data_IF_123052755307
#
_entry.id   IF_123052755307
#
_cell.length_a   1.000
_cell.length_b   1.000
_cell.length_c   1.000
_cell.angle_alpha   90.00
_cell.angle_beta   90.00
_cell.angle_gamma   90.00
#
_symmetry.space_group_name_H-M   'P 1'
#
loop_
_entity.id
_entity.type
_entity.pdbx_description
1 polymer ?
#
# COMPACT_ATOMS: atom_id res chain seq x y z
N UNK A 1 -61.05 24.73 -25.26
CA UNK A 1 -61.96 25.84 -25.70
C UNK A 1 -62.39 26.01 -24.56
N UNK A 2 -61.91 27.35 -23.94
CA UNK A 2 -62.44 28.06 -22.39
C UNK A 2 -63.93 28.39 -22.50
N UNK A 3 -64.41 27.61 -21.32
CA UNK A 3 -65.42 27.22 -21.16
C UNK A 3 -66.12 28.29 -20.20
N UNK A 4 -66.66 29.31 -20.77
CA UNK A 4 -67.31 30.77 -20.30
C UNK A 4 -66.61 31.80 -19.73
N UNK A 5 -65.77 31.23 -20.08
CA UNK A 5 -64.35 32.94 -19.21
C UNK A 5 -63.97 32.84 -20.78
N UNK A 6 -63.30 34.04 -21.14
CA UNK A 6 -62.78 34.04 -22.60
C UNK A 6 -61.59 34.15 -22.57
N UNK A 7 -60.74 33.96 -23.71
CA UNK A 7 -59.50 34.41 -24.44
C UNK A 7 -59.30 35.55 -25.08
N UNK A 8 -59.04 36.71 -23.83
CA UNK A 8 -59.05 38.07 -24.13
C UNK A 8 -58.01 38.64 -25.33
N UNK A 9 -57.01 37.93 -25.35
CA UNK A 9 -55.99 38.21 -26.17
C UNK A 9 -55.68 37.35 -27.66
N UNK A 10 -56.30 36.05 -26.96
CA UNK A 10 -56.14 34.91 -28.40
C UNK A 10 -55.28 34.34 -28.50
N UNK A 11 -54.68 34.09 -27.43
CA UNK A 11 -52.94 33.47 -27.62
C UNK A 11 -53.22 31.86 -27.13
N UNK A 12 -54.69 31.33 -26.66
CA UNK A 12 -54.78 30.05 -26.25
C UNK A 12 -55.08 29.82 -25.32
N UNK A 13 -54.82 30.62 -24.20
CA UNK A 13 -54.91 30.26 -22.36
C UNK A 13 -55.96 31.03 -22.10
N UNK A 14 -56.70 30.65 -21.50
CA UNK A 14 -58.00 31.14 -20.36
C UNK A 14 -58.13 32.03 -19.48
N UNK A 15 -58.71 33.45 -19.60
CA UNK A 15 -58.39 34.28 -18.81
C UNK A 15 -58.32 34.03 -17.12
N UNK A 16 -59.07 32.92 -17.06
CA UNK A 16 -59.35 32.35 -15.56
C UNK A 16 -57.79 31.90 -15.23
N UNK A 17 -57.26 31.31 -15.92
CA UNK A 17 -55.46 30.66 -15.45
C UNK A 17 -54.37 31.43 -16.70
N UNK A 18 -54.96 32.43 -17.46
CA UNK A 18 -53.77 32.88 -18.02
C UNK A 18 -53.19 34.58 -17.11
N UNK A 19 -51.41 33.80 -17.30
CA UNK A 19 -50.93 34.96 -16.55
C UNK A 19 -50.78 36.02 -17.20
N UNK A 20 -51.09 36.38 -17.99
CA UNK A 20 -50.88 37.87 -19.47
C UNK A 20 -52.42 37.76 -20.24
N UNK A 21 -53.15 37.69 -19.73
CA UNK A 21 -54.89 38.07 -20.16
C UNK A 21 -54.94 39.08 -21.10
N UNK A 22 -53.98 39.73 -21.69
CA UNK A 22 -53.69 41.26 -22.46
C UNK A 22 -52.59 41.35 -23.41
N UNK A 23 -51.91 40.41 -23.34
CA UNK A 23 -50.57 40.12 -24.25
C UNK A 23 -50.74 38.39 -24.97
N UNK A 24 -51.21 38.88 -26.49
CA UNK A 24 -51.45 37.76 -27.22
C UNK A 24 -50.55 37.16 -27.80
N UNK A 25 -49.30 37.23 -27.31
CA UNK A 25 -47.44 36.93 -27.29
C UNK A 25 -46.94 35.92 -26.21
N UNK A 26 -48.06 36.00 -24.73
CA UNK A 26 -47.16 35.56 -24.07
C UNK A 26 -48.26 34.30 -23.23
N UNK A 27 -48.21 33.06 -24.03
CA UNK A 27 -49.55 31.86 -23.70
C UNK A 27 -48.70 31.70 -22.36
N UNK A 28 -48.61 31.75 -21.19
CA UNK A 28 -48.42 31.09 -19.50
C UNK A 28 -49.66 30.79 -18.76
N UNK A 29 -49.77 30.03 -18.06
CA UNK A 29 -51.05 29.46 -17.24
C UNK A 29 -50.17 28.67 -15.80
N UNK A 30 -50.47 28.95 -14.64
CA UNK A 30 -50.06 28.08 -13.31
C UNK A 30 -49.62 26.70 -14.06
N UNK A 31 -48.43 26.54 -13.11
CA UNK A 31 -47.46 25.51 -13.55
C UNK A 31 -46.84 25.45 -14.83
N UNK A 32 -46.61 26.57 -15.68
CA UNK A 32 -45.35 27.11 -16.98
C UNK A 32 -44.51 26.85 -16.50
N UNK A 33 -43.38 26.73 -16.60
CA UNK A 33 -42.27 26.44 -16.90
C UNK A 33 -41.83 28.44 -16.59
N UNK A 34 -40.73 28.84 -15.67
CA UNK A 34 -40.71 30.32 -15.24
C UNK A 34 -39.29 30.22 -15.27
N UNK A 35 -38.42 31.71 -14.94
CA UNK A 35 -36.66 31.92 -13.99
C UNK A 35 -37.49 32.60 -13.18
N UNK A 36 -37.21 32.36 -11.78
CA UNK A 36 -37.67 33.63 -11.01
C UNK A 36 -36.27 34.26 -10.23
N UNK A 37 -35.59 33.86 -11.09
CA UNK A 37 -33.97 34.81 -10.99
C UNK A 37 -33.15 34.59 -9.37
N UNK A 38 -34.05 33.67 -9.02
CA UNK A 38 -33.45 33.30 -7.42
C UNK A 38 -32.93 32.28 -7.50
N UNK A 39 -31.25 32.02 -7.15
CA UNK A 39 -30.39 30.88 -7.52
C UNK A 39 -30.51 29.69 -5.99
N UNK A 40 -31.18 30.35 -5.25
CA UNK A 40 -31.58 29.09 -3.80
C UNK A 40 -32.76 28.37 -4.53
N UNK A 41 -33.15 28.48 -5.41
CA UNK A 41 -33.86 27.52 -5.91
C UNK A 41 -33.50 26.83 -7.22
N UNK A 42 -35.13 26.16 -7.19
CA UNK A 42 -35.05 25.18 -8.47
C UNK A 42 -36.53 24.75 -9.43
N UNK A 43 -36.47 24.26 -10.40
CA UNK A 43 -37.55 23.93 -11.41
C UNK A 43 -38.71 24.98 -10.85
N UNK A 44 -38.33 26.48 -11.67
CA UNK A 44 -39.12 27.56 -11.32
C UNK A 44 -40.69 27.65 -11.97
N UNK A 45 -41.60 27.64 -11.36
CA UNK A 45 -42.94 27.29 -12.23
C UNK A 45 -43.86 28.64 -11.51
N UNK A 46 -44.86 28.95 -12.48
CA UNK A 46 -45.44 29.97 -12.62
C UNK A 46 -46.86 29.39 -11.28
N UNK A 47 -46.67 29.78 -9.84
CA UNK A 47 -47.88 30.12 -9.36
C UNK A 47 -49.01 30.20 -9.15
N UNK A 48 -50.21 29.86 -8.29
CA UNK A 48 -51.94 29.92 -8.75
C UNK A 48 -51.70 31.38 -8.75
N UNK A 49 -50.96 32.27 -8.75
CA UNK A 49 -51.02 33.78 -8.77
C UNK A 49 -50.28 34.11 -9.24
N UNK A 50 -49.65 33.36 -10.53
CA UNK A 50 -48.90 33.71 -11.84
C UNK A 50 -47.36 34.80 -11.06
N UNK A 51 -46.91 34.34 -9.95
CA UNK A 51 -45.62 34.31 -9.46
C UNK A 51 -44.89 33.61 -10.39
N UNK A 52 -43.69 33.70 -10.56
CA UNK A 52 -42.46 32.93 -11.04
C UNK A 52 -41.94 32.44 -9.43
N UNK A 53 -41.96 31.27 -8.99
CA UNK A 53 -41.38 30.59 -7.84
C UNK A 53 -40.67 29.52 -7.90
N UNK A 54 -39.86 29.44 -7.84
CA UNK A 54 -38.99 27.70 -7.74
C UNK A 54 -38.95 27.16 -6.09
N UNK A 55 -38.44 25.92 -5.93
CA UNK A 55 -38.89 24.42 -5.23
C UNK A 55 -36.78 25.17 -4.62
N UNK A 56 -36.74 25.63 -3.36
CA UNK A 56 -35.69 25.69 -2.61
C UNK A 56 -34.98 24.47 -2.35
N UNK A 57 -33.29 24.82 -3.06
CA UNK A 57 -32.65 23.96 -3.22
C UNK A 57 -31.56 23.76 -1.64
N UNK A 58 -30.50 22.81 -1.62
CA UNK A 58 -29.76 22.76 -0.40
C UNK A 58 -29.30 24.02 0.08
N UNK A 59 -29.21 25.21 -0.76
CA UNK A 59 -28.42 26.04 -0.95
C UNK A 59 -29.24 27.56 -0.17
N UNK A 60 -30.24 26.80 0.07
CA UNK A 60 -31.31 28.16 0.62
C UNK A 60 -30.30 28.84 1.99
N UNK A 61 -30.29 29.75 1.17
CA UNK A 61 -29.62 31.54 1.97
C UNK A 61 -28.25 31.44 2.13
N UNK A 62 -27.77 30.69 1.12
CA UNK A 62 -26.04 30.31 0.73
C UNK A 62 -25.99 31.07 -0.94
N UNK A 63 -26.99 30.04 -1.45
CA UNK A 63 -26.82 30.48 -3.32
C UNK A 63 -26.23 29.42 -3.86
N UNK A 64 -26.27 29.19 -5.05
CA UNK A 64 -25.66 28.35 -6.30
C UNK A 64 -25.11 29.53 -7.25
N UNK A 65 -23.83 30.04 -7.18
CA UNK A 65 -23.37 31.34 -8.20
C UNK A 65 -23.85 30.79 -9.01
N UNK A 66 -23.56 29.72 -10.21
CA UNK A 66 -23.74 29.08 -11.72
C UNK A 66 -24.79 28.17 -11.86
N UNK A 67 -25.49 27.92 -10.72
CA UNK A 67 -26.31 26.96 -10.93
C UNK A 67 -26.13 25.26 -11.67
N UNK A 68 -24.85 25.08 -10.85
CA UNK A 68 -24.44 23.95 -10.56
C UNK A 68 -24.77 22.72 -10.13
N UNK A 69 -25.31 23.47 -9.19
CA UNK A 69 -26.22 22.25 -8.39
C UNK A 69 -25.06 22.40 -6.84
N UNK A 70 -24.39 22.69 -6.57
CA UNK A 70 -22.92 22.78 -5.84
C UNK A 70 -23.68 24.31 -4.85
N UNK A 71 -23.33 24.53 -3.59
CA UNK A 71 -23.58 25.55 -2.77
C UNK A 71 -22.47 26.40 -2.57
N UNK A 72 -22.31 27.88 -2.88
CA UNK A 72 -21.44 28.56 -3.12
C UNK A 72 -20.41 29.00 -1.67
N UNK A 73 -20.80 28.11 -0.32
CA UNK A 73 -19.91 27.38 0.47
C UNK A 73 -18.92 26.57 0.21
N UNK A 74 -19.38 25.73 -0.53
CA UNK A 74 -18.41 24.17 -0.93
C UNK A 74 -18.40 24.47 -2.36
N UNK A 75 -18.88 25.40 -2.87
CA UNK A 75 -18.06 25.50 -4.70
C UNK A 75 -17.12 26.26 -4.74
N UNK A 76 -16.43 25.92 -5.13
CA UNK A 76 -14.88 25.78 -5.51
C UNK A 76 -14.46 27.00 -6.38
N UNK A 77 -15.62 26.97 -7.60
CA UNK A 77 -15.64 28.21 -8.49
C UNK A 77 -17.18 28.52 -8.87
N UNK A 78 -17.81 29.50 -7.94
CA UNK A 78 -18.85 30.32 -8.55
C UNK A 78 -19.06 30.67 -9.82
N UNK A 79 -18.13 30.93 -11.08
CA UNK A 79 -18.46 31.29 -12.06
C UNK A 79 -18.30 30.21 -13.23
N UNK A 80 -17.91 29.10 -13.07
CA UNK A 80 -18.22 28.71 -14.29
C UNK A 80 -18.93 27.05 -13.65
N UNK A 81 -20.19 26.51 -14.03
CA UNK A 81 -20.93 25.54 -13.83
C UNK A 81 -20.27 24.61 -14.29
N UNK A 82 -19.04 24.25 -15.23
CA UNK A 82 -18.58 23.04 -15.77
C UNK A 82 -17.34 22.72 -14.78
N UNK A 83 -17.26 23.39 -13.42
CA UNK A 83 -16.22 23.17 -13.07
C UNK A 83 -16.94 22.68 -11.33
N UNK A 84 -17.46 21.69 -11.46
CA UNK A 84 -18.41 21.07 -10.62
C UNK A 84 -17.62 20.26 -9.07
N UNK A 85 -16.28 21.39 -8.84
CA UNK A 85 -15.55 20.99 -7.53
C UNK A 85 -15.93 21.12 -6.32
N UNK A 86 -16.06 20.95 -5.35
CA UNK A 86 -16.26 21.23 -4.06
C UNK A 86 -15.19 20.59 -3.29
N UNK A 87 -15.39 21.43 -2.02
CA UNK A 87 -14.36 21.11 -0.52
C UNK A 87 -14.95 19.58 -0.64
N UNK A 88 -14.12 19.25 -0.38
CA UNK A 88 -13.50 17.60 0.39
C UNK A 88 -13.81 16.46 -1.21
N UNK A 89 -13.89 17.24 -2.27
CA UNK A 89 -13.51 16.63 -3.66
C UNK A 89 -12.16 15.97 -3.75
N UNK A 90 -11.81 14.38 -4.03
CA UNK A 90 -10.60 13.91 -4.33
C UNK A 90 -9.77 14.64 -5.29
N UNK A 91 -8.46 15.10 -4.94
CA UNK A 91 -7.90 15.89 -6.29
C UNK A 91 -6.28 14.56 -6.09
N UNK A 92 -5.35 16.09 -6.69
CA UNK A 92 -3.96 15.10 -6.56
C UNK A 92 -3.24 16.16 -6.28
N UNK A 93 -2.64 16.52 -5.52
CA UNK A 93 -1.51 17.84 -5.27
C UNK A 93 -0.38 17.94 -5.31
N UNK A 94 0.10 16.40 -5.79
CA UNK A 94 1.59 16.22 -6.91
C UNK A 94 2.28 16.02 -5.64
N UNK A 95 2.48 16.13 -4.54
CA UNK A 95 3.37 15.69 -3.35
C UNK A 95 3.18 14.24 -3.03
N UNK A 96 3.94 13.17 -3.25
CA UNK A 96 4.42 12.08 -3.09
C UNK A 96 4.68 11.52 -1.69
N UNK A 97 4.59 12.83 -0.90
CA UNK A 97 4.64 12.43 0.51
C UNK A 97 3.58 12.75 1.09
N UNK A 98 2.18 13.10 0.67
CA UNK A 98 1.02 13.00 1.30
C UNK A 98 -0.27 12.10 0.58
N UNK A 99 -0.97 11.65 1.34
CA UNK A 99 -1.82 10.59 1.06
C UNK A 99 -3.47 11.39 1.14
N UNK A 100 -4.60 10.75 0.24
CA UNK A 100 -5.78 11.06 0.88
C UNK A 100 -6.12 12.35 0.19
N UNK A 101 -5.28 13.20 -0.86
CA UNK A 101 -5.77 14.31 -1.52
C UNK A 101 -7.46 14.93 -1.53
N UNK A 102 -7.28 16.26 -0.73
CA UNK A 102 -8.83 16.51 -1.14
C UNK A 102 -9.10 17.96 -0.93
N UNK A 103 -10.13 18.41 -1.77
CA UNK A 103 -10.13 19.80 -2.05
C UNK A 103 -10.19 20.73 -0.39
N UNK A 104 -9.27 21.61 0.27
CA UNK A 104 -9.83 22.31 1.39
C UNK A 104 -10.93 23.48 1.59
N UNK A 105 -10.93 24.09 2.66
CA UNK A 105 -11.82 25.10 2.65
C UNK A 105 -11.50 26.13 1.89
N UNK A 106 -10.42 26.27 1.29
CA UNK A 106 -9.73 27.29 0.13
C UNK A 106 -9.68 26.90 -1.25
N UNK A 107 -9.69 25.55 -1.65
CA UNK A 107 -10.09 25.11 -2.57
C UNK A 107 -8.51 24.64 -3.32
N UNK A 108 -7.60 23.99 -2.09
CA UNK A 108 -6.23 23.87 -2.63
C UNK A 108 -6.27 22.28 -2.35
N UNK A 109 -6.03 21.87 -3.70
CA UNK A 109 -6.09 20.26 -3.09
C UNK A 109 -4.38 19.81 -2.66
N UNK A 110 -4.83 19.35 -0.94
CA UNK A 110 -4.21 19.39 -0.28
C UNK A 110 -3.99 18.13 0.68
N UNK A 111 -2.98 17.14 0.51
CA UNK A 111 -2.93 15.45 1.10
C UNK A 111 -2.96 15.57 2.98
N UNK A 112 -2.94 14.28 3.71
CA UNK A 112 -2.55 13.79 4.77
C UNK A 112 -1.50 13.54 4.97
N UNK A 113 -0.26 14.37 5.56
CA UNK A 113 1.38 13.78 5.65
C UNK A 113 1.46 12.50 5.81
N UNK A 114 2.11 11.65 5.24
CA UNK A 114 2.82 10.26 5.10
C UNK A 114 4.07 10.24 6.12
N UNK A 115 4.41 9.33 6.82
CA UNK A 115 5.42 8.77 7.14
C UNK A 115 6.98 9.59 6.64
N UNK A 116 6.87 9.44 5.14
CA UNK A 116 7.68 10.57 4.50
C UNK A 116 7.61 11.77 4.18
N UNK A 117 7.21 12.60 4.72
CA UNK A 117 7.40 14.07 5.31
C UNK A 117 8.62 14.41 5.19
N UNK A 118 9.18 15.25 4.14
CA UNK A 118 10.29 15.58 4.54
C UNK A 118 11.42 14.60 3.75
N UNK A 119 11.15 13.33 3.15
CA UNK A 119 12.02 12.41 3.43
C UNK A 119 12.23 12.01 1.57
N UNK A 120 10.74 11.97 1.42
CA UNK A 120 10.29 11.66 0.08
C UNK A 120 9.64 10.37 -0.03
N UNK A 121 8.98 9.62 -1.08
CA UNK A 121 8.23 8.31 -1.87
C UNK A 121 8.16 8.43 -3.54
N UNK A 122 9.08 8.60 -4.22
CA UNK A 122 9.10 9.12 -5.54
C UNK A 122 8.33 8.14 -6.21
N UNK A 123 7.86 6.99 -6.32
CA UNK A 123 7.12 6.46 -6.84
C UNK A 123 5.83 6.03 -6.38
N UNK A 124 5.64 6.24 -4.86
CA UNK A 124 4.22 6.32 -4.30
C UNK A 124 3.71 4.73 -3.82
N UNK A 125 4.99 3.97 -3.62
CA UNK A 125 4.36 2.73 -2.97
C UNK A 125 4.38 2.54 -1.28
N UNK A 126 4.24 3.37 -1.19
CA UNK A 126 4.11 4.19 0.49
C UNK A 126 5.34 3.67 1.41
N UNK A 127 6.37 3.53 0.69
CA UNK A 127 8.28 2.89 1.29
C UNK A 127 8.64 4.50 1.43
N UNK A 128 9.13 5.00 2.26
CA UNK A 128 10.01 6.26 2.22
C UNK A 128 11.53 6.54 1.26
N UNK A 129 11.90 7.30 1.01
CA UNK A 129 13.32 6.95 -0.31
C UNK A 129 14.52 6.90 0.63
N UNK A 130 14.39 6.87 1.83
CA UNK A 130 15.56 6.50 2.36
C UNK A 130 15.74 4.75 2.95
N UNK A 131 14.70 4.53 2.84
CA UNK A 131 14.58 2.83 3.27
C UNK A 131 13.86 1.95 1.97
N UNK A 132 13.58 2.86 0.76
CA UNK A 132 12.95 2.32 -0.45
C UNK A 132 14.47 1.62 -1.42
N UNK A 133 14.58 0.30 -0.93
CA UNK A 133 15.59 0.20 -2.46
C UNK A 133 15.43 0.40 -3.96
N UNK A 134 14.32 0.72 -4.33
CA UNK A 134 14.22 1.61 -5.75
C UNK A 134 13.18 2.12 -5.71
N UNK A 135 13.58 3.35 -5.32
CA UNK A 135 12.22 4.46 -5.05
C UNK A 135 12.10 5.36 -6.56
N UNK A 136 12.14 4.35 -7.51
CA UNK A 136 11.69 4.77 -8.51
C UNK A 136 11.12 3.60 -9.66
N UNK A 137 10.42 2.39 -8.92
CA UNK A 137 9.96 1.40 -9.38
C UNK A 137 8.69 0.63 -8.09
N UNK A 138 7.32 1.20 -8.58
CA UNK A 138 6.19 0.77 -7.44
C UNK A 138 6.37 -0.51 -7.56
N UNK A 139 6.56 -1.15 -8.14
CA UNK A 139 5.94 -2.70 -8.02
C UNK A 139 7.20 -3.08 -7.45
N UNK A 140 8.60 -2.86 -6.84
CA UNK A 140 9.57 -2.95 -6.19
C UNK A 140 9.53 -2.79 -4.49
N UNK A 141 8.83 -3.00 -3.82
CA UNK A 141 8.46 -2.97 -2.70
C UNK A 141 9.98 -3.49 -1.68
N UNK A 142 10.55 -3.51 -2.31
CA UNK A 142 11.76 -3.84 -1.45
C UNK A 142 12.69 -2.76 0.06
N UNK A 143 12.41 -2.84 1.49
CA UNK A 143 13.06 -2.17 1.61
C UNK A 143 14.46 -2.75 2.43
N UNK A 144 14.73 -1.52 2.96
CA UNK A 144 16.14 -1.89 4.04
C UNK A 144 15.67 -2.75 5.26
N UNK A 145 16.21 -3.71 5.57
CA UNK A 145 15.89 -4.97 6.37
C UNK A 145 14.97 -5.83 6.53
N UNK A 146 14.68 -5.87 5.10
CA UNK A 146 13.42 -6.85 4.59
C UNK A 146 14.64 -8.40 4.33
N UNK A 147 14.18 -9.24 4.02
CA UNK A 147 14.70 -10.34 4.45
C UNK A 147 15.58 -11.06 3.05
N UNK A 148 16.24 -11.66 2.91
CA UNK A 148 16.73 -11.84 1.92
C UNK A 148 17.84 -12.93 1.76
N UNK A 149 18.28 -13.68 0.49
CA UNK A 149 18.96 -14.45 0.37
C UNK A 149 20.71 -14.15 -0.12
N UNK A 150 21.53 -13.69 0.45
CA UNK A 150 22.80 -13.63 -0.34
C UNK A 150 23.75 -14.57 -0.88
N UNK A 151 23.25 -15.72 -0.43
CA UNK A 151 24.29 -16.87 -1.23
C UNK A 151 25.73 -16.92 -0.70
N UNK A 152 25.72 -16.25 0.50
CA UNK A 152 26.94 -16.74 1.16
C UNK A 152 26.46 -17.52 2.36
N UNK A 153 27.13 -18.80 2.14
CA UNK A 153 26.64 -20.27 3.10
C UNK A 153 27.19 -20.07 4.12
N UNK A 154 28.38 -18.88 4.67
CA UNK A 154 29.05 -18.51 6.04
C UNK A 154 27.97 -17.46 6.84
N UNK A 155 26.88 -16.80 6.16
CA UNK A 155 25.82 -16.45 6.70
C UNK A 155 24.84 -16.41 7.19
N UNK A 156 24.16 -15.75 8.37
CA UNK A 156 22.54 -16.27 7.93
C UNK A 156 22.26 -15.09 8.18
N UNK A 157 21.05 -14.93 8.63
CA UNK A 157 19.81 -14.22 8.57
C UNK A 157 20.02 -12.96 7.61
N UNK A 158 19.75 -13.17 6.39
CA UNK A 158 19.97 -12.49 5.41
C UNK A 158 19.32 -11.21 5.41
N UNK A 159 19.82 -9.87 5.31
CA UNK A 159 18.65 -8.95 5.30
C UNK A 159 19.59 -8.06 4.29
N UNK A 160 18.63 -6.91 3.53
CA UNK A 160 18.68 -5.58 2.69
C UNK A 160 19.41 -4.65 3.62
N UNK A 161 20.53 -4.70 3.44
CA UNK A 161 22.05 -3.35 4.21
C UNK A 161 21.33 -1.87 3.55
N UNK A 162 21.28 -0.97 4.56
CA UNK A 162 21.14 0.47 3.92
C UNK A 162 21.90 1.04 2.84
N UNK A 163 22.48 -0.11 1.88
CA UNK A 163 22.87 0.17 0.50
C UNK A 163 22.24 -0.65 -0.20
N UNK A 164 21.04 -1.59 0.26
CA UNK A 164 20.00 -2.47 -0.01
C UNK A 164 21.01 -3.63 -0.93
N UNK A 165 21.64 -3.83 -0.48
CA UNK A 165 22.45 -4.93 -0.65
C UNK A 165 22.46 -6.47 0.45
N UNK A 166 22.12 -7.47 -0.51
CA UNK A 166 21.52 -8.45 0.36
C UNK A 166 23.09 -9.37 1.25
N UNK A 167 23.05 -8.84 2.53
CA UNK A 167 24.17 -9.21 3.53
C UNK A 167 23.86 -10.10 4.89
N UNK A 168 23.99 -11.55 4.61
CA UNK A 168 24.10 -11.64 6.41
C UNK A 168 24.78 -11.26 7.72
N UNK A 169 24.40 -12.02 8.33
CA UNK A 169 25.64 -12.21 9.71
C UNK A 169 26.07 -13.52 9.74
N UNK A 170 27.67 -12.97 9.72
CA UNK A 170 28.77 -13.38 10.07
C UNK A 170 28.19 -15.20 10.45
N UNK A 171 28.93 -16.34 10.33
CA UNK A 171 28.96 -17.76 11.23
C UNK A 171 30.24 -18.24 11.73
N UNK A 172 30.77 -18.84 12.56
CA UNK A 172 32.07 -19.35 13.10
C UNK A 172 32.99 -20.27 11.32
N UNK A 173 31.88 -20.23 10.35
CA UNK A 173 32.52 -20.38 8.82
C UNK A 173 32.89 -19.40 8.29
N UNK A 174 32.80 -18.61 8.67
CA UNK A 174 32.99 -17.07 7.38
C UNK A 174 34.72 -16.82 7.55
N UNK A 175 34.58 -16.83 5.94
CA UNK A 175 36.16 -17.43 5.50
C UNK A 175 36.84 -18.64 5.48
N UNK A 176 36.09 -19.39 6.21
CA UNK A 176 36.72 -21.25 5.65
C UNK A 176 35.85 -21.44 4.82
N UNK A 177 34.20 -21.45 5.14
CA UNK A 177 33.31 -22.40 4.33
C UNK A 177 32.59 -22.97 4.67
N UNK A 178 31.45 -23.64 4.88
CA UNK A 178 30.20 -24.59 4.90
C UNK A 178 29.73 -24.66 3.80
N UNK A 179 30.05 -25.66 2.74
CA UNK A 179 29.50 -26.00 1.27
C UNK A 179 28.07 -26.54 1.01
N UNK A 180 28.03 -27.32 2.13
CA UNK A 180 26.23 -28.37 2.24
C UNK A 180 25.33 -27.36 3.08
N UNK A 181 25.63 -26.55 4.04
CA UNK A 181 25.11 -26.17 5.38
C UNK A 181 24.77 -26.65 6.12
N UNK A 182 25.32 -27.72 6.65
CA UNK A 182 24.98 -28.55 8.27
C UNK A 182 25.49 -27.93 9.12
N UNK A 183 26.21 -26.73 9.32
CA UNK A 183 26.34 -25.95 10.01
C UNK A 183 28.11 -26.46 10.48
N UNK A 184 29.07 -27.47 10.19
CA UNK A 184 30.24 -27.70 10.16
C UNK A 184 30.55 -26.57 9.06
N UNK A 185 32.19 -26.26 9.94
CA UNK A 185 32.91 -25.52 8.97
C UNK A 185 33.92 -26.80 8.23
N UNK A 186 34.04 -26.32 7.52
CA UNK A 186 34.82 -27.04 5.96
C UNK A 186 36.58 -27.28 6.10
N UNK A 187 36.62 -26.91 7.42
CA UNK A 187 38.44 -27.12 7.95
C UNK A 187 37.95 -28.15 8.91
N UNK A 188 36.98 -28.57 9.53
CA UNK A 188 36.37 -29.67 10.44
C UNK A 188 35.77 -30.75 10.42
N UNK A 189 35.34 -30.10 9.08
CA UNK A 189 33.98 -31.42 8.16
C UNK A 189 34.59 -32.34 7.54
N UNK A 190 34.28 -33.37 7.83
CA UNK A 190 33.99 -34.57 7.28
C UNK A 190 34.55 -35.10 6.24
N UNK A 191 32.87 -34.73 5.86
CA UNK A 191 32.22 -34.54 4.60
C UNK A 191 31.26 -33.19 3.72
N UNK A 192 32.28 -32.06 3.54
CA UNK A 192 31.57 -30.80 2.99
C UNK A 192 30.54 -31.01 2.04
N UNK A 193 30.22 -32.15 1.57
CA UNK A 193 29.00 -32.03 0.27
C UNK A 193 27.77 -32.93 0.61
N UNK A 194 27.51 -33.34 2.03
CA UNK A 194 26.88 -34.17 2.32
C UNK A 194 25.91 -33.59 3.79
N UNK A 195 24.81 -33.02 3.80
CA UNK A 195 24.46 -31.90 4.67
C UNK A 195 24.02 -33.55 5.73
N UNK A 196 23.57 -34.26 5.16
CA UNK A 196 23.34 -35.35 6.44
C UNK A 196 24.42 -35.78 7.49
N UNK A 197 25.92 -35.15 6.82
CA UNK A 197 26.48 -36.25 7.20
C UNK A 197 27.43 -34.55 8.10
N UNK A 198 26.84 -34.64 9.41
CA UNK A 198 27.46 -33.43 10.64
C UNK A 198 28.34 -34.17 11.32
N UNK A 199 29.65 -35.23 10.76
CA UNK A 199 30.86 -36.30 11.10
C UNK A 199 31.70 -34.85 10.86
N UNK A 200 32.77 -34.32 12.14
CA UNK A 200 33.51 -33.46 12.72
C UNK A 200 34.76 -33.83 12.80
N UNK A 201 36.05 -33.76 12.84
CA UNK A 201 37.68 -33.88 13.10
C UNK A 201 37.43 -34.17 14.86
N UNK A 202 37.66 -34.76 15.50
CA UNK A 202 37.40 -35.16 17.12
C UNK A 202 36.03 -35.76 17.23
N UNK A 203 35.10 -36.12 16.59
CA UNK A 203 33.88 -36.50 16.71
C UNK A 203 33.78 -37.72 17.33
N UNK A 204 34.14 -38.47 18.45
CA UNK A 204 33.65 -39.85 18.72
C UNK A 204 33.24 -40.72 17.66
N UNK A 205 34.14 -42.07 17.61
CA UNK A 205 33.34 -42.96 16.68
C UNK A 205 34.02 -44.42 17.04
N UNK A 206 33.70 -45.30 16.44
CA UNK A 206 33.94 -46.48 16.63
C UNK A 206 35.31 -47.31 15.68
N UNK A 207 36.37 -48.07 15.67
CA UNK A 207 36.93 -48.38 14.34
C UNK A 207 36.94 -49.82 14.59
N UNK A 208 35.99 -50.25 15.63
CA UNK A 208 36.32 -51.91 15.67
C UNK A 208 37.50 -52.52 15.61
N UNK A 209 38.15 -51.98 16.59
CA UNK A 209 39.70 -52.10 16.94
C UNK A 209 39.77 -52.57 18.69
N UNK A 210 39.48 -53.81 18.76
CA UNK A 210 39.36 -54.39 20.45
C UNK A 210 41.09 -53.83 20.93
N UNK A 211 41.83 -53.18 20.62
CA UNK A 211 43.34 -52.86 21.31
C UNK A 211 42.84 -51.35 21.22
N UNK A 212 42.55 -50.87 20.91
CA UNK A 212 42.04 -48.84 21.12
C UNK A 212 41.31 -48.17 22.15
N UNK A 213 41.34 -47.57 22.47
CA UNK A 213 40.18 -46.75 23.19
C UNK A 213 39.93 -45.25 22.98
N UNK A 214 38.97 -44.81 23.10
CA UNK A 214 38.64 -43.18 22.83
C UNK A 214 38.97 -42.96 21.62
N UNK A 215 38.32 -43.63 20.67
CA UNK A 215 38.17 -43.43 19.23
C UNK A 215 37.46 -42.34 18.73
N UNK A 216 37.82 -41.64 17.93
CA UNK A 216 37.96 -39.97 17.43
C UNK A 216 38.18 -40.05 15.80
N UNK A 217 37.38 -38.96 15.31
CA UNK A 217 38.19 -38.86 14.13
C UNK A 217 39.23 -38.27 14.22
N UNK A 218 40.40 -39.00 13.01
CA UNK A 218 41.59 -37.52 12.84
C UNK A 218 41.21 -36.72 11.83
N UNK A 219 42.45 -35.85 11.79
CA UNK A 219 42.31 -34.96 10.75
C UNK A 219 42.19 -35.70 9.36
N UNK A 220 42.34 -37.28 8.81
CA UNK A 220 41.87 -37.58 7.60
C UNK A 220 40.41 -38.59 7.58
N UNK A 221 39.57 -37.79 8.60
CA UNK A 221 38.19 -38.13 8.96
C UNK A 221 38.15 -39.87 9.31
N UNK A 222 39.54 -40.46 9.74
CA UNK A 222 39.23 -41.95 9.82
C UNK A 222 39.00 -41.79 11.27
N UNK A 223 38.28 -42.89 11.51
CA UNK A 223 37.65 -43.40 13.04
C UNK A 223 39.37 -44.15 13.40
N UNK A 224 39.90 -43.68 14.46
CA UNK A 224 40.43 -44.46 14.82
C UNK A 224 41.22 -43.98 16.97
N UNK A 225 41.48 -45.25 17.71
CA UNK A 225 41.48 -45.06 18.85
C UNK A 225 43.03 -44.97 19.15
N UNK A 226 43.20 -44.45 20.71
CA UNK A 226 44.44 -44.64 21.29
C UNK A 226 45.22 -46.07 22.05
N UNK A 227 46.15 -46.55 21.06
CA UNK A 227 46.92 -48.09 22.01
C UNK A 227 46.47 -48.11 23.52
N UNK A 228 45.50 -48.83 23.44
CA UNK A 228 46.21 -49.67 25.20
C UNK A 228 47.52 -50.03 25.36
N UNK A 229 47.97 -50.77 26.39
CA UNK A 229 49.04 -51.48 26.67
C UNK A 229 48.67 -52.90 26.05
N UNK A 230 47.58 -53.13 25.35
CA UNK A 230 46.98 -54.93 24.83
C UNK A 230 47.91 -54.68 23.81
N UNK A 231 48.00 -53.85 22.98
CA UNK A 231 48.94 -54.40 21.47
C UNK A 231 49.36 -55.50 21.57
N UNK A 232 48.20 -56.55 20.65
CA UNK A 232 49.26 -57.80 20.68
C UNK A 232 48.71 -58.42 20.96
N UNK A 233 47.84 -58.78 22.34
CA UNK A 233 46.92 -59.41 22.92
C UNK A 233 45.39 -59.69 23.27
N UNK A 234 45.12 -58.34 22.63
CA UNK A 234 43.45 -58.00 22.71
C UNK A 234 42.73 -57.34 23.76
N UNK A 235 41.70 -56.85 23.77
CA UNK A 235 40.83 -56.44 25.05
C UNK A 235 39.40 -56.76 24.42
N UNK A 236 38.74 -57.94 24.53
CA UNK A 236 37.74 -58.48 24.02
C UNK A 236 36.38 -57.88 24.50
N UNK A 237 36.29 -57.72 25.90
CA UNK A 237 34.94 -56.40 26.46
C UNK A 237 35.35 -55.27 26.66
N UNK A 238 36.52 -54.68 25.93
CA UNK A 238 36.59 -53.10 26.02
C UNK A 238 36.49 -52.55 27.33
N UNK A 239 37.25 -53.39 28.49
CA UNK A 239 37.22 -52.46 29.99
C UNK A 239 38.47 -51.76 30.24
N UNK A 240 39.74 -51.75 29.33
CA UNK A 240 40.36 -51.31 29.02
C UNK A 240 41.96 -52.17 30.14
N UNK A 241 41.64 -53.69 29.93
CA UNK A 241 42.41 -54.64 30.67
C UNK A 241 42.43 -55.68 29.88
N UNK A 242 43.87 -55.78 29.54
CA UNK A 242 44.05 -56.93 28.77
C UNK A 242 44.23 -58.46 29.21
N UNK A 243 43.39 -59.21 28.69
CA UNK A 243 43.05 -60.76 28.59
C UNK A 243 44.33 -61.93 28.11
#
# INVERSE_FOLDING_TARGET
ACTGIGDADGDGVCDDVDCQPNNPNIATQPGDACDDGDNTTLNDQLDNNCNCVGTPTACTGIGDADSDGICADTDCNDNDANNTNQIGDACDDGDNTTLDDALDNNCNCIGVPTACTGIGDADGDGICADTDCDDNDPNNTSQVGDACNDGDNTTLNDQLDANCNCAGTPTACTGIGDADNDGVCADVDCDDNDPDNTNQIGDACNDGDNTTIDDRLDNNCNCAGTPTACTGIGDNDGDGICA
#
